data_IF_707012232575
#
_entry.id   IF_707012232575
#
_cell.length_a   1.000
_cell.length_b   1.000
_cell.length_c   1.000
_cell.angle_alpha   90.00
_cell.angle_beta   90.00
_cell.angle_gamma   90.00
#
_symmetry.space_group_name_H-M   'P 1'
#
loop_
_entity.id
_entity.type
_entity.pdbx_description
1 polymer ?
#
# COMPACT_ATOMS: atom_id res chain seq x y z
N UNK A 1 -19.09 -23.21 -3.02
CA UNK A 1 -19.64 -23.58 -4.59
C UNK A 1 -19.24 -22.80 -6.00
N UNK A 2 -19.61 -21.47 -5.85
CA UNK A 2 -19.55 -20.33 -6.80
C UNK A 2 -17.77 -20.56 -6.97
N UNK A 3 -17.10 -20.32 -6.56
CA UNK A 3 -15.47 -20.26 -6.68
C UNK A 3 -14.91 -21.77 -7.80
N UNK A 4 -15.67 -22.90 -7.02
CA UNK A 4 -14.81 -23.93 -7.55
C UNK A 4 -15.92 -24.20 -8.96
N UNK A 5 -16.88 -24.21 -9.06
CA UNK A 5 -18.00 -24.82 -9.91
C UNK A 5 -18.23 -24.18 -10.75
N UNK A 6 -18.09 -22.44 -10.88
CA UNK A 6 -18.80 -21.44 -11.34
C UNK A 6 -17.39 -20.54 -11.90
N UNK A 7 -17.94 -19.09 -12.70
CA UNK A 7 -16.92 -18.40 -13.00
C UNK A 7 -16.03 -17.65 -11.86
N UNK A 8 -15.54 -18.35 -10.89
CA UNK A 8 -14.94 -17.66 -10.03
C UNK A 8 -13.08 -17.82 -10.48
N UNK A 9 -12.63 -17.01 -9.91
CA UNK A 9 -10.93 -17.06 -10.25
C UNK A 9 -10.25 -17.61 -9.12
N UNK A 10 -9.51 -18.39 -9.40
CA UNK A 10 -8.66 -19.04 -8.32
C UNK A 10 -6.91 -18.43 -8.30
N UNK A 11 -6.66 -17.74 -7.10
CA UNK A 11 -5.11 -17.46 -7.20
C UNK A 11 -4.46 -18.14 -6.14
N UNK A 12 -3.67 -18.77 -6.15
CA UNK A 12 -2.53 -19.41 -5.32
C UNK A 12 -1.00 -18.60 -5.29
N UNK A 13 -1.25 -18.78 -3.63
CA UNK A 13 0.03 -17.64 -3.22
C UNK A 13 0.74 -18.82 -2.62
N UNK A 14 1.82 -19.00 -3.09
CA UNK A 14 2.87 -20.38 -2.33
C UNK A 14 4.52 -20.32 -2.18
N UNK A 15 5.24 -20.91 -1.91
CA UNK A 15 6.38 -20.74 -2.23
C UNK A 15 6.90 -21.56 -3.30
N UNK A 16 8.48 -21.32 -3.63
CA UNK A 16 8.87 -21.81 -5.00
C UNK A 16 8.87 -23.53 -5.03
N UNK A 17 8.84 -24.12 -3.73
CA UNK A 17 8.72 -25.49 -3.39
C UNK A 17 7.87 -25.79 -3.75
N UNK A 18 6.65 -25.75 -3.78
CA UNK A 18 5.25 -25.71 -3.97
C UNK A 18 5.00 -25.48 -5.22
N UNK A 19 5.13 -25.28 -6.77
CA UNK A 19 4.91 -24.78 -7.91
C UNK A 19 4.91 -26.06 -8.27
N UNK A 20 5.48 -27.11 -8.48
CA UNK A 20 5.04 -28.36 -8.99
C UNK A 20 3.69 -28.53 -8.96
N UNK A 21 3.12 -28.92 -7.12
CA UNK A 21 2.22 -29.51 -6.50
C UNK A 21 0.83 -28.54 -7.10
N UNK A 22 0.93 -27.32 -7.38
CA UNK A 22 0.05 -25.92 -8.14
C UNK A 22 -0.32 -26.05 -9.03
N UNK A 23 0.51 -26.47 -10.10
CA UNK A 23 0.75 -26.29 -11.35
C UNK A 23 0.58 -27.59 -12.18
N UNK A 24 0.77 -28.75 -11.60
CA UNK A 24 0.58 -30.16 -12.23
C UNK A 24 -0.47 -31.14 -11.32
N UNK A 25 0.13 -31.18 -10.19
CA UNK A 25 -0.78 -32.05 -9.51
C UNK A 25 -2.30 -31.63 -9.21
N UNK A 26 -2.28 -30.81 -8.75
CA UNK A 26 -3.37 -30.32 -8.55
C UNK A 26 -4.14 -30.09 -9.86
N UNK A 27 -3.88 -29.13 -10.57
CA UNK A 27 -4.75 -29.33 -11.91
C UNK A 27 -5.28 -30.84 -12.41
N UNK A 28 -4.08 -31.67 -12.35
CA UNK A 28 -4.22 -32.99 -12.94
C UNK A 28 -5.80 -33.97 -12.19
N UNK A 29 -5.85 -33.50 -11.04
CA UNK A 29 -6.65 -34.27 -9.96
C UNK A 29 -8.45 -33.27 -10.22
N UNK A 30 -8.00 -32.06 -10.30
CA UNK A 30 -9.39 -30.80 -10.82
C UNK A 30 -9.71 -31.63 -12.12
N UNK A 31 -9.06 -31.98 -12.74
CA UNK A 31 -9.44 -32.36 -14.46
C UNK A 31 -9.88 -33.64 -14.67
N UNK A 32 -9.12 -34.63 -13.71
CA UNK A 32 -9.48 -36.12 -12.98
C UNK A 32 -10.96 -36.25 -12.86
N UNK A 33 -11.26 -35.10 -11.99
CA UNK A 33 -12.84 -35.21 -11.22
C UNK A 33 -14.03 -34.22 -11.98
N UNK A 34 -13.81 -33.70 -13.02
CA UNK A 34 -14.75 -32.84 -13.94
C UNK A 34 -15.31 -31.85 -13.25
N UNK A 35 -15.54 -30.92 -13.90
CA UNK A 35 -16.74 -29.60 -13.18
C UNK A 35 -15.83 -28.73 -12.07
N UNK A 36 -14.58 -28.97 -12.02
CA UNK A 36 -13.71 -28.06 -10.88
C UNK A 36 -12.91 -26.80 -11.76
N UNK A 37 -12.94 -25.66 -11.31
CA UNK A 37 -12.62 -24.71 -12.10
C UNK A 37 -10.76 -24.70 -11.82
N UNK A 38 -9.82 -24.60 -12.58
CA UNK A 38 -8.35 -25.00 -12.49
C UNK A 38 -8.07 -23.79 -11.69
N UNK A 39 -6.77 -23.35 -10.92
CA UNK A 39 -5.96 -22.20 -10.70
C UNK A 39 -5.94 -21.31 -11.91
N UNK A 40 -6.71 -19.53 -12.00
CA UNK A 40 -6.30 -18.97 -12.30
C UNK A 40 -5.10 -18.15 -12.77
N UNK A 41 -4.37 -18.31 -11.37
CA UNK A 41 -2.79 -18.04 -11.21
C UNK A 41 -2.10 -18.59 -10.27
N UNK A 42 -1.04 -18.57 -10.52
CA UNK A 42 -0.36 -19.43 -9.55
C UNK A 42 0.82 -18.61 -9.52
N UNK A 43 0.92 -18.18 -7.99
CA UNK A 43 2.30 -16.75 -7.90
C UNK A 43 3.29 -17.76 -6.83
N UNK A 44 4.12 -17.88 -6.99
CA UNK A 44 5.37 -18.77 -6.43
C UNK A 44 6.44 -17.69 -6.25
N UNK A 45 6.98 -17.61 -4.62
CA UNK A 45 7.54 -16.92 -4.47
C UNK A 45 9.12 -17.37 -3.97
N UNK A 46 10.21 -16.49 -3.78
CA UNK A 46 11.27 -17.22 -3.20
C UNK A 46 11.20 -17.61 -1.59
N UNK A 47 12.83 -17.06 -0.56
CA UNK A 47 12.35 -17.46 0.31
C UNK A 47 12.44 -16.19 0.87
N UNK A 48 11.82 -15.70 2.64
CA UNK A 48 11.91 -15.02 3.13
C UNK A 48 12.60 -15.73 4.20
N UNK A 49 13.78 -14.86 4.85
CA UNK A 49 14.40 -15.15 5.62
C UNK A 49 14.55 -13.90 6.75
N UNK A 50 14.99 -14.99 7.82
CA UNK A 50 15.16 -14.04 9.14
C UNK A 50 16.37 -13.55 9.40
N UNK A 51 16.90 -12.37 9.46
CA UNK A 51 18.38 -11.80 9.92
C UNK A 51 19.44 -12.97 8.54
N UNK A 52 19.12 -13.10 7.87
CA UNK A 52 19.97 -13.93 6.84
C UNK A 52 19.86 -14.97 7.07
N UNK A 53 19.40 -15.47 7.71
CA UNK A 53 19.00 -17.53 8.34
C UNK A 53 17.21 -17.92 8.11
N UNK A 54 17.55 -19.11 7.56
CA UNK A 54 16.11 -19.73 7.14
C UNK A 54 15.30 -19.76 8.76
N UNK A 55 13.99 -19.47 8.44
CA UNK A 55 12.70 -19.39 9.22
C UNK A 55 12.93 -21.07 10.23
N UNK A 56 13.00 -21.25 11.35
CA UNK A 56 12.75 -22.48 11.78
C UNK A 56 12.06 -22.06 12.90
N UNK A 57 11.24 -22.90 13.07
CA UNK A 57 9.82 -23.28 14.26
C UNK A 57 11.22 -23.50 15.46
N UNK A 58 11.89 -25.37 15.08
CA UNK A 58 12.72 -25.96 16.51
C UNK A 58 13.51 -25.15 16.76
N UNK A 59 14.53 -24.26 15.87
CA UNK A 59 15.25 -23.37 16.77
C UNK A 59 14.90 -22.21 17.19
N UNK A 60 13.45 -21.81 17.34
CA UNK A 60 13.32 -20.25 17.57
C UNK A 60 13.78 -19.28 16.68
N UNK A 61 14.23 -19.83 15.98
CA UNK A 61 13.95 -18.29 14.66
C UNK A 61 13.32 -17.97 13.61
N UNK A 62 12.73 -16.49 13.81
CA UNK A 62 11.53 -16.28 13.43
C UNK A 62 10.77 -15.48 14.04
N UNK A 63 9.65 -14.71 13.35
CA UNK A 63 8.71 -13.71 13.80
C UNK A 63 7.74 -14.65 14.26
N UNK A 64 7.22 -14.90 15.24
CA UNK A 64 6.00 -15.38 15.74
C UNK A 64 5.01 -14.63 15.68
N UNK A 65 3.68 -14.70 15.11
CA UNK A 65 2.72 -13.92 15.13
C UNK A 65 2.12 -13.96 16.27
N UNK A 66 2.11 -14.98 16.83
CA UNK A 66 1.69 -15.03 18.56
C UNK A 66 2.10 -13.53 19.36
N UNK A 67 2.99 -13.69 18.97
CA UNK A 67 3.96 -12.59 20.20
C UNK A 67 3.73 -11.36 19.75
N UNK A 68 3.40 -10.59 18.48
CA UNK A 68 3.41 -9.39 17.87
C UNK A 68 1.81 -8.92 18.61
N UNK A 69 0.83 -10.34 19.02
CA UNK A 69 -0.45 -9.68 19.49
C UNK A 69 -0.12 -8.90 20.85
N UNK A 70 0.76 -9.62 21.79
CA UNK A 70 1.15 -9.24 23.16
C UNK A 70 2.14 -7.58 22.86
N UNK A 71 2.26 -7.52 21.65
CA UNK A 71 3.52 -6.28 21.63
C UNK A 71 2.61 -4.81 20.99
N UNK A 72 3.32 -4.03 21.81
CA UNK A 72 2.87 -2.57 20.93
C UNK A 72 3.05 -2.38 19.17
N UNK A 73 3.85 -3.47 18.66
CA UNK A 73 3.57 -3.01 17.20
C UNK A 73 2.45 -3.23 16.45
N UNK A 74 1.90 -2.30 15.66
CA UNK A 74 0.72 -1.89 14.97
C UNK A 74 0.92 -3.17 13.92
N UNK A 75 0.05 -3.79 13.37
CA UNK A 75 0.00 -4.57 12.74
C UNK A 75 0.06 -3.68 11.65
N UNK A 76 -0.23 -2.88 11.02
CA UNK A 76 -0.43 -2.58 9.37
C UNK A 76 1.40 -2.22 8.94
N UNK A 77 1.92 -2.06 10.47
CA UNK A 77 3.52 -1.33 9.99
C UNK A 77 3.87 -2.58 9.61
N UNK A 78 3.96 -3.98 9.93
CA UNK A 78 4.25 -4.80 9.67
C UNK A 78 4.29 -4.93 8.31
N UNK A 79 2.74 -5.17 8.16
CA UNK A 79 2.21 -5.49 6.76
C UNK A 79 2.97 -4.62 5.85
N UNK A 80 2.97 -3.14 6.08
CA UNK A 80 3.70 -2.49 4.73
C UNK A 80 5.30 -2.55 4.75
N UNK A 81 6.10 -3.20 6.08
CA UNK A 81 7.09 -3.54 5.79
C UNK A 81 7.76 -4.91 5.46
N UNK A 82 6.51 -6.06 5.59
CA UNK A 82 6.64 -7.27 4.74
C UNK A 82 6.48 -6.82 3.49
N UNK A 83 5.79 -6.11 2.91
CA UNK A 83 5.50 -5.71 1.65
C UNK A 83 6.23 -5.29 0.79
N UNK A 84 7.41 -4.47 1.65
CA UNK A 84 8.83 -4.33 0.87
C UNK A 84 9.46 -5.61 0.45
N UNK A 85 9.69 -6.19 1.57
CA UNK A 85 10.75 -7.62 1.87
C UNK A 85 10.07 -8.93 1.28
N UNK A 86 9.01 -8.64 0.46
CA UNK A 86 7.96 -10.18 -0.29
C UNK A 86 8.92 -10.54 -1.33
N UNK A 87 9.55 -11.81 -0.96
CA UNK A 87 10.44 -12.52 -2.00
C UNK A 87 9.82 -12.87 -3.54
N UNK A 88 9.50 -11.19 -4.11
CA UNK A 88 8.92 -11.96 -5.54
C UNK A 88 10.17 -12.72 -6.66
N UNK A 89 11.22 -11.67 -6.41
CA UNK A 89 11.90 -11.68 -7.59
C UNK A 89 13.38 -12.71 -6.90
N UNK A 90 14.15 -12.75 -6.19
CA UNK A 90 14.66 -13.18 -5.25
C UNK A 90 14.49 -13.26 -3.82
N UNK A 91 15.37 -14.88 -3.26
CA UNK A 91 15.36 -14.35 -1.57
C UNK A 91 15.51 -13.03 -0.82
N UNK A 92 14.37 -12.96 0.03
CA UNK A 92 14.69 -11.68 0.76
C UNK A 92 14.89 -12.22 2.59
N UNK A 93 14.71 -10.70 3.07
CA UNK A 93 15.48 -11.37 4.54
C UNK A 93 14.47 -10.50 5.59
N UNK A 94 13.99 -11.11 6.08
CA UNK A 94 13.25 -10.11 7.51
C UNK A 94 14.13 -9.48 8.30
N UNK A 95 14.56 -8.35 9.08
CA UNK A 95 15.37 -7.45 9.69
C UNK A 95 14.51 -6.45 10.49
N UNK A 96 14.46 -6.71 12.14
CA UNK A 96 14.24 -5.68 13.09
C UNK A 96 14.68 -3.99 12.75
N UNK A 97 15.93 -3.87 12.22
CA UNK A 97 16.56 -2.69 12.45
C UNK A 97 15.77 -2.01 10.64
N UNK A 98 15.59 -2.93 9.80
CA UNK A 98 15.16 -2.54 8.37
C UNK A 98 13.44 -2.65 9.05
N UNK A 99 13.16 -3.25 9.41
CA UNK A 99 11.26 -2.94 9.94
C UNK A 99 11.72 -1.23 10.68
N UNK A 100 12.80 -1.34 11.59
CA UNK A 100 12.14 0.31 12.31
C UNK A 100 12.61 1.71 11.52
N UNK A 101 13.86 1.04 10.95
CA UNK A 101 14.37 2.10 9.37
C UNK A 101 13.05 2.40 8.32
N UNK A 102 12.17 1.43 8.17
CA UNK A 102 11.11 2.09 7.26
C UNK A 102 9.64 2.00 7.93
N UNK A 103 9.43 1.98 9.11
CA UNK A 103 8.51 2.89 9.60
C UNK A 103 8.87 4.46 9.89
N UNK A 104 9.86 4.25 10.47
CA UNK A 104 10.35 5.84 10.91
C UNK A 104 10.39 6.67 9.73
N UNK A 105 11.29 6.49 8.77
CA UNK A 105 11.96 7.47 7.79
C UNK A 105 11.30 7.08 6.59
N UNK A 106 9.96 6.01 6.48
CA UNK A 106 9.24 5.92 5.24
C UNK A 106 7.82 6.01 4.99
N UNK A 107 7.26 5.65 6.23
CA UNK A 107 6.12 5.15 6.27
C UNK A 107 5.72 6.08 7.17
N UNK A 108 6.05 6.82 8.17
CA UNK A 108 5.51 7.95 8.97
C UNK A 108 6.23 9.54 8.13
N UNK A 109 7.28 8.88 7.99
CA UNK A 109 8.35 10.25 7.54
C UNK A 109 7.54 11.08 5.78
N UNK A 110 6.80 10.23 5.03
CA UNK A 110 6.42 10.59 3.82
C UNK A 110 4.75 9.93 4.21
N UNK A 111 4.10 9.27 4.35
CA UNK A 111 2.55 9.08 4.46
C UNK A 111 1.91 9.85 5.62
N UNK A 112 2.53 9.22 6.97
CA UNK A 112 1.91 9.76 8.05
C UNK A 112 2.29 11.38 8.14
N UNK A 113 3.49 11.89 7.79
CA UNK A 113 3.41 13.61 7.74
C UNK A 113 2.75 14.11 6.53
N UNK A 114 2.28 13.41 5.70
CA UNK A 114 1.27 14.15 4.82
C UNK A 114 0.22 14.15 5.91
N UNK A 115 -0.61 12.98 5.46
CA UNK A 115 -1.86 13.22 6.34
C UNK A 115 -1.62 13.88 7.19
N UNK A 116 -0.89 14.28 8.79
CA UNK A 116 -0.81 15.01 9.40
C UNK A 116 -0.68 16.23 9.11
N UNK A 117 -0.12 16.72 8.38
CA UNK A 117 0.22 18.38 8.20
C UNK A 117 -1.35 18.56 7.27
N UNK A 118 -1.77 17.78 6.69
CA UNK A 118 -2.99 18.33 5.87
C UNK A 118 -4.14 18.67 6.46
N UNK A 119 -4.40 17.30 7.47
CA UNK A 119 -5.27 17.39 8.35
C UNK A 119 -5.30 18.81 9.51
N UNK A 120 -4.07 18.63 10.10
CA UNK A 120 -3.94 20.34 11.28
C UNK A 120 -4.12 21.22 10.06
N UNK A 121 -3.89 21.68 8.85
CA UNK A 121 -3.53 22.76 8.51
C UNK A 121 -5.28 22.87 8.20
N UNK A 122 -6.07 21.91 7.69
CA UNK A 122 -7.30 22.58 7.64
C UNK A 122 -7.96 22.44 9.01
N UNK A 123 -7.95 21.75 10.12
CA UNK A 123 -8.59 21.74 11.62
C UNK A 123 -8.09 23.36 11.99
N UNK A 124 -6.74 23.69 11.88
CA UNK A 124 -6.20 24.85 12.28
C UNK A 124 -6.93 25.88 11.67
N UNK A 125 -7.25 26.08 10.63
CA UNK A 125 -7.53 27.27 10.01
C UNK A 125 -8.57 27.53 8.86
N UNK A 126 -9.90 26.92 9.08
CA UNK A 126 -10.82 26.18 8.79
C UNK A 126 -12.01 25.27 9.11
N UNK A 127 -11.73 25.24 10.28
CA UNK A 127 -12.78 24.28 11.26
C UNK A 127 -12.75 23.05 11.41
N UNK A 128 -11.82 22.66 10.25
CA UNK A 128 -11.93 21.18 10.10
C UNK A 128 -12.89 21.21 8.74
N UNK A 129 -13.64 22.12 8.11
CA UNK A 129 -13.98 21.82 6.54
C UNK A 129 -13.36 23.19 6.08
N UNK A 130 -13.31 22.37 4.55
CA UNK A 130 -13.42 22.69 3.24
C UNK A 130 -14.56 22.43 2.32
N UNK A 131 -15.20 23.52 2.12
CA UNK A 131 -15.88 24.15 1.23
C UNK A 131 -14.91 25.07 -0.20
N UNK A 132 -15.38 24.07 -1.17
CA UNK A 132 -14.48 24.17 -2.30
C UNK A 132 -15.73 24.15 -3.38
N UNK A 133 -16.20 24.83 -4.16
CA UNK A 133 -17.37 24.56 -5.05
C UNK A 133 -17.00 24.64 -6.07
N UNK A 134 -15.36 25.31 -6.92
CA UNK A 134 -14.92 25.30 -8.06
C UNK A 134 -13.32 25.03 -8.16
N UNK A 135 -13.07 24.41 -9.23
CA UNK A 135 -11.59 23.99 -10.22
C UNK A 135 -11.28 25.16 -11.08
N UNK A 136 -11.70 26.30 -10.79
CA UNK A 136 -11.06 27.49 -11.41
C UNK A 136 -10.18 28.23 -10.84
N UNK A 137 -9.54 28.57 -11.93
CA UNK A 137 -8.11 29.01 -11.94
C UNK A 137 -7.01 28.23 -11.39
N UNK A 138 -6.78 27.04 -11.81
CA UNK A 138 -5.94 25.71 -11.45
C UNK A 138 -4.64 26.35 -11.74
N UNK A 139 -3.62 26.50 -11.38
CA UNK A 139 -2.17 26.39 -11.45
C UNK A 139 -1.75 25.23 -12.07
N UNK A 140 -0.72 25.19 -13.09
CA UNK A 140 0.08 23.99 -13.21
C UNK A 140 0.30 23.17 -12.77
N UNK A 141 0.78 23.39 -11.28
CA UNK A 141 0.99 22.26 -9.76
C UNK A 141 -0.14 21.85 -9.96
N UNK A 142 -1.47 22.42 -9.39
CA UNK A 142 -2.55 21.84 -9.01
C UNK A 142 -3.17 20.75 -10.43
N UNK A 143 -2.86 21.04 -11.56
CA UNK A 143 -3.18 20.25 -12.91
C UNK A 143 -2.62 18.92 -12.57
N UNK A 144 -0.93 19.17 -12.46
CA UNK A 144 -0.03 18.21 -12.19
C UNK A 144 -0.39 17.49 -11.12
N UNK A 145 -1.12 17.76 -9.61
CA UNK A 145 -1.94 17.23 -8.78
C UNK A 145 -3.02 16.50 -9.63
N UNK A 146 -3.92 17.19 -9.83
CA UNK A 146 -5.23 16.35 -10.13
C UNK A 146 -5.10 15.32 -10.95
N UNK A 147 -3.83 15.35 -12.24
CA UNK A 147 -3.72 14.26 -13.11
C UNK A 147 -3.17 13.27 -12.34
N UNK A 148 -2.29 13.30 -11.25
CA UNK A 148 -1.76 12.20 -10.22
C UNK A 148 -2.59 11.51 -9.61
N UNK A 149 -3.92 12.24 -8.98
CA UNK A 149 -5.09 11.82 -8.18
C UNK A 149 -5.75 10.84 -9.04
N UNK A 150 -5.93 11.56 -10.55
CA UNK A 150 -7.16 10.86 -11.55
C UNK A 150 -5.89 9.18 -12.03
N UNK A 151 -4.86 9.10 -12.16
CA UNK A 151 -4.29 8.04 -13.08
C UNK A 151 -3.64 7.22 -11.99
N UNK A 152 -3.05 7.68 -10.37
CA UNK A 152 -2.03 7.06 -10.11
C UNK A 152 -3.39 5.77 -9.19
N UNK A 153 -4.03 6.10 -8.38
CA UNK A 153 -5.34 4.40 -8.53
C UNK A 153 -5.51 3.78 -9.49
N UNK A 154 -5.42 4.04 -10.72
CA UNK A 154 -5.63 2.85 -11.93
C UNK A 154 -4.09 2.33 -12.02
N UNK A 155 -3.22 3.07 -12.07
CA UNK A 155 -1.78 2.20 -12.28
C UNK A 155 -1.24 1.80 -10.75
N UNK A 156 -1.80 1.59 -9.25
CA UNK A 156 -1.82 0.94 -8.29
C UNK A 156 -2.65 -0.43 -8.36
N UNK A 157 -3.84 0.07 -8.51
CA UNK A 157 -4.89 -1.02 -9.21
C UNK A 157 -4.17 -2.37 -10.07
N UNK A 158 -3.87 -2.09 -11.51
CA UNK A 158 -3.39 -2.77 -12.42
C UNK A 158 -2.00 -3.47 -11.53
N UNK A 159 -1.12 -2.96 -10.33
CA UNK A 159 -0.03 -3.50 -9.65
C UNK A 159 -0.16 -4.74 -9.29
N UNK A 160 -1.76 -3.98 -8.48
CA UNK A 160 -2.01 -5.28 -7.37
C UNK A 160 -2.97 -6.68 -7.95
N UNK A 161 -3.59 -6.56 -9.29
CA UNK A 161 -4.49 -7.32 -9.85
C UNK A 161 -3.25 -8.17 -10.50
N UNK A 162 -2.19 -7.79 -11.37
CA UNK A 162 -0.90 -8.30 -11.55
C UNK A 162 0.02 -9.13 -10.33
N UNK A 163 -0.47 -8.90 -9.14
CA UNK A 163 0.07 -9.68 -8.30
C UNK A 163 1.70 -8.90 -8.10
N UNK A 164 1.95 -7.78 -8.75
CA UNK A 164 3.61 -7.09 -8.42
C UNK A 164 3.36 -6.27 -6.97
N UNK A 165 3.00 -7.08 -6.12
CA UNK A 165 2.83 -6.10 -4.76
C UNK A 165 3.73 -5.28 -4.04
N UNK A 166 5.28 -5.66 -4.52
CA UNK A 166 6.25 -4.67 -4.45
C UNK A 166 6.08 -3.46 -5.27
N UNK A 167 5.63 -3.70 -6.55
CA UNK A 167 5.57 -1.97 -6.99
C UNK A 167 4.32 -1.85 -7.11
N UNK A 168 3.17 -2.27 -6.77
CA UNK A 168 2.15 -1.53 -6.03
C UNK A 168 2.42 -0.76 -4.97
N UNK A 169 2.90 -1.14 -3.85
CA UNK A 169 3.38 -0.24 -2.47
C UNK A 169 4.43 0.48 -3.27
N UNK A 170 5.58 0.25 -3.63
CA UNK A 170 6.55 1.46 -4.06
C UNK A 170 5.36 2.58 -5.07
N UNK A 171 4.80 2.56 -5.72
CA UNK A 171 3.34 3.17 -6.33
C UNK A 171 2.62 4.29 -5.10
N UNK A 172 2.36 3.08 -4.41
CA UNK A 172 1.48 4.20 -3.09
C UNK A 172 2.63 5.11 -2.83
N UNK A 173 3.74 4.80 -2.45
CA UNK A 173 4.91 5.54 -1.36
C UNK A 173 5.25 7.35 -2.71
N UNK A 174 5.08 6.85 -3.98
CA UNK A 174 5.64 7.96 -4.99
C UNK A 174 4.41 8.59 -4.84
N UNK A 175 3.33 8.09 -4.80
CA UNK A 175 1.91 9.03 -4.81
C UNK A 175 1.68 9.67 -3.51
N UNK A 176 1.93 9.38 -2.44
CA UNK A 176 2.22 10.09 -0.97
C UNK A 176 3.25 11.25 -1.28
N UNK A 177 4.22 11.04 -1.63
CA UNK A 177 5.57 11.64 -2.27
C UNK A 177 5.62 12.87 -3.13
N UNK A 178 4.46 12.79 -3.83
CA UNK A 178 3.51 13.66 -5.24
C UNK A 178 2.61 15.13 -3.50
N UNK A 179 2.36 14.20 -2.90
CA UNK A 179 1.54 15.02 -2.22
C UNK A 179 2.35 16.21 -1.30
N UNK A 180 3.33 15.22 -1.13
CA UNK A 180 4.08 16.55 -0.26
C UNK A 180 5.12 17.34 -0.54
N UNK A 181 5.59 16.74 -1.97
CA UNK A 181 6.17 17.88 -2.92
C UNK A 181 5.18 18.58 -3.36
N UNK A 182 3.89 18.75 -3.58
CA UNK A 182 2.60 19.67 -4.07
C UNK A 182 2.64 20.74 -2.72
N UNK A 183 2.42 20.12 -1.15
CA UNK A 183 2.15 21.05 -0.22
C UNK A 183 3.43 22.02 0.36
N UNK A 184 4.94 21.03 -0.15
CA UNK A 184 5.92 22.22 -0.55
C UNK A 184 6.25 22.98 -1.48
N UNK A 185 5.60 23.34 -2.65
CA UNK A 185 5.48 23.93 -3.67
C UNK A 185 4.61 25.22 -3.39
N UNK A 186 3.47 24.71 -2.66
CA UNK A 186 2.24 25.61 -2.44
C UNK A 186 2.07 26.37 -1.05
N UNK A 187 3.09 26.29 -0.40
CA UNK A 187 3.19 26.13 1.20
C UNK A 187 1.69 27.10 2.04
N UNK A 188 1.16 26.17 2.16
CA UNK A 188 -0.55 26.89 2.64
C UNK A 188 -0.15 27.11 3.65
N UNK A 189 0.90 27.04 4.74
CA UNK A 189 1.39 27.50 6.43
C UNK A 189 1.87 28.70 6.12
N UNK A 190 2.05 29.63 4.94
CA UNK A 190 2.35 30.76 4.50
C UNK A 190 0.98 31.26 3.47
N UNK A 191 0.33 30.78 2.50
CA UNK A 191 -0.24 30.96 2.08
C UNK A 191 -1.43 31.72 2.49
N UNK A 192 -2.04 30.89 3.47
CA UNK A 192 -3.58 31.16 4.72
C UNK A 192 -3.18 32.24 5.44
N UNK A 193 -2.46 32.97 5.22
CA UNK A 193 -1.99 34.12 5.90
C UNK A 193 -2.39 35.76 4.73
N UNK A 194 -1.92 35.12 3.35
CA UNK A 194 -1.87 36.79 2.62
C UNK A 194 -3.18 36.00 1.77
N UNK A 195 -3.24 34.97 0.94
CA UNK A 195 -4.32 34.38 0.58
C UNK A 195 -4.55 33.12 0.91
N UNK A 196 -6.27 33.14 1.49
CA UNK A 196 -6.79 32.25 2.08
C UNK A 196 -7.64 31.31 1.28
N UNK A 197 -7.62 32.05 0.27
CA UNK A 197 -8.32 31.40 -0.99
C UNK A 197 -7.33 30.38 -1.74
N UNK A 198 -6.41 30.45 -1.96
CA UNK A 198 -5.31 30.09 -2.20
C UNK A 198 -4.74 29.07 -1.51
N UNK A 199 -4.93 28.76 -0.25
CA UNK A 199 -4.40 27.74 0.69
C UNK A 199 -5.62 27.16 0.89
N UNK A 200 -6.85 27.17 0.65
CA UNK A 200 -8.35 26.38 0.99
C UNK A 200 -7.76 25.35 -0.39
N UNK A 201 -7.55 25.85 -1.79
CA UNK A 201 -7.37 25.47 -3.41
C UNK A 201 -6.65 24.15 -2.65
N UNK A 202 -5.17 24.75 -2.32
CA UNK A 202 -4.33 23.58 -2.14
C UNK A 202 -4.09 22.14 -1.01
N UNK A 203 -5.02 22.69 0.06
CA UNK A 203 -5.40 22.51 0.59
C UNK A 203 -6.72 20.85 0.56
N UNK A 204 -7.45 21.39 -0.15
CA UNK A 204 -8.61 20.68 -0.89
C UNK A 204 -8.16 19.71 -1.79
N UNK A 205 -7.29 20.08 -2.47
CA UNK A 205 -6.49 19.01 -3.68
C UNK A 205 -5.76 17.95 -2.82
N UNK A 206 -4.86 18.52 -2.17
CA UNK A 206 -4.08 17.46 -0.90
C UNK A 206 -4.99 17.02 -0.18
N UNK A 207 -6.31 17.07 0.00
CA UNK A 207 -7.14 16.16 1.13
C UNK A 207 -7.40 15.04 -0.24
N UNK A 208 -8.05 16.12 -1.02
CA UNK A 208 -8.63 14.87 -2.01
C UNK A 208 -7.36 13.23 -2.58
N UNK A 209 -6.01 13.87 -2.60
CA UNK A 209 -4.78 12.68 -3.18
C UNK A 209 -5.14 11.94 -1.67
N UNK A 210 -4.95 12.83 -0.50
CA UNK A 210 -4.90 11.47 0.78
C UNK A 210 -6.20 10.74 0.51
N UNK A 211 -7.08 11.14 0.50
CA UNK A 211 -8.63 9.97 0.32
C UNK A 211 -8.02 9.04 -0.78
N UNK A 212 -7.96 9.64 -1.92
CA UNK A 212 -7.22 8.73 -2.94
C UNK A 212 -6.35 7.52 -2.25
N UNK A 213 -5.26 7.96 -1.98
CA UNK A 213 -4.78 7.02 -1.48
C UNK A 213 -4.95 6.34 -0.06
N UNK A 214 -5.63 6.65 0.53
CA UNK A 214 -6.60 5.94 1.60
C UNK A 214 -7.26 5.03 1.41
N UNK A 215 -8.08 4.88 -0.15
CA UNK A 215 -8.14 3.99 -1.11
C UNK A 215 -7.53 3.07 -1.61
N UNK A 216 -6.43 3.82 -2.09
CA UNK A 216 -5.76 2.41 -2.70
C UNK A 216 -4.51 1.46 -2.06
N UNK A 217 -4.42 2.49 -0.52
CA UNK A 217 -3.29 1.42 0.43
C UNK A 217 -4.39 0.70 1.35
N UNK A 218 -5.67 0.80 1.40
CA UNK A 218 -6.39 0.13 2.36
C UNK A 218 -6.01 -1.84 1.81
N UNK A 219 -5.51 -2.37 1.25
CA UNK A 219 -5.48 -3.73 1.60
C UNK A 219 -3.70 -3.80 1.44
N UNK A 220 -3.33 -2.87 2.02
CA UNK A 220 -1.70 -3.22 2.69
C UNK A 220 -2.18 -2.88 4.43
N UNK A 221 -2.64 -1.56 4.72
CA UNK A 221 -2.83 -0.91 5.58
C UNK A 221 -4.26 -0.96 6.19
N UNK A 222 -5.36 -2.14 6.21
CA UNK A 222 -6.72 -2.21 6.24
C UNK A 222 -7.07 -1.29 7.70
N UNK A 223 -6.10 -1.05 8.65
CA UNK A 223 -6.47 -0.29 10.31
C UNK A 223 -6.45 0.57 9.93
N UNK A 224 -5.39 1.23 9.49
CA UNK A 224 -4.73 2.69 9.01
C UNK A 224 -5.75 3.81 8.40
N UNK A 225 -6.49 3.17 7.33
CA UNK A 225 -6.86 3.73 6.25
C UNK A 225 -8.67 3.79 5.92
N UNK A 226 -9.30 3.12 7.86
CA UNK A 226 -10.59 3.39 7.80
C UNK A 226 -10.51 5.07 8.10
#
# INVERSE_FOLDING_TARGET
REVWEEDGEIYHFLGKDNVPFHTVFWPGMLLAHEGLNLPTRVVGYNYLNFDGRKFSKSQGVGVFCFNLLDSDIEIDTLRSYLTTVIPENKDSSFRWDDFRSHVNNELIATMGNLFNRTLRMIFNNFDGELDYSGLEGLTEADRELVDAIERMPGEIGDSLENTEIRAAYRKVMEFASMGNAYLNKTMPWTTVKTDKEEARRSLYLTLNLCRSLAIVSAPILPGSMQ
#
